data_IF_639239207068
#
_entry.id   IF_639239207068
#
_cell.length_a   1.000
_cell.length_b   1.000
_cell.length_c   1.000
_cell.angle_alpha   90.00
_cell.angle_beta   90.00
_cell.angle_gamma   90.00
#
_symmetry.space_group_name_H-M   'P 1'
#
loop_
_entity.id
_entity.type
_entity.pdbx_description
1 polymer ?
#
# COMPACT_ATOMS: atom_id res chain seq x y z
N UNK A 1 17.08 -25.10 15.58
CA UNK A 1 16.57 -24.37 14.71
C UNK A 1 17.19 -23.18 14.85
N UNK A 2 18.35 -22.66 14.19
CA UNK A 2 18.97 -21.10 14.38
C UNK A 2 17.07 -20.12 14.38
N UNK A 3 17.88 -19.46 15.53
CA UNK A 3 16.61 -18.37 15.45
C UNK A 3 17.15 -17.58 14.51
N UNK A 4 16.74 -16.76 13.21
CA UNK A 4 17.21 -16.04 12.41
C UNK A 4 17.56 -14.76 13.13
N UNK A 5 18.59 -15.03 13.86
CA UNK A 5 18.75 -13.83 14.22
C UNK A 5 19.84 -12.76 13.54
N UNK A 6 18.66 -11.48 12.95
CA UNK A 6 19.26 -10.74 12.64
C UNK A 6 20.36 -9.66 13.47
N UNK A 7 21.33 -10.17 13.28
CA UNK A 7 22.71 -10.20 13.95
C UNK A 7 22.92 -8.33 13.82
N UNK A 8 22.34 -7.80 14.46
CA UNK A 8 22.68 -6.01 13.90
C UNK A 8 24.80 -5.99 14.00
N UNK A 9 25.22 -5.42 13.32
CA UNK A 9 26.68 -5.26 12.88
C UNK A 9 26.81 -4.95 14.21
N UNK A 10 27.23 -5.86 15.01
CA UNK A 10 28.99 -6.00 16.39
C UNK A 10 29.50 -4.95 15.90
N UNK A 11 29.70 -4.16 16.99
CA UNK A 11 30.76 -3.11 16.93
C UNK A 11 31.91 -4.19 17.58
N UNK A 12 31.56 -5.32 18.13
CA UNK A 12 32.80 -6.13 19.31
C UNK A 12 33.35 -7.00 17.58
N UNK A 13 35.06 -7.48 18.01
CA UNK A 13 35.92 -8.13 17.44
C UNK A 13 34.76 -9.50 17.11
N UNK A 14 34.61 -10.20 16.00
CA UNK A 14 34.31 -11.51 16.36
C UNK A 14 34.93 -12.80 16.55
N UNK A 15 34.26 -13.22 17.29
CA UNK A 15 34.87 -14.37 18.10
C UNK A 15 35.96 -15.13 17.50
N UNK A 16 35.55 -15.72 15.47
CA UNK A 16 36.01 -16.01 14.80
C UNK A 16 37.01 -14.77 14.22
N UNK A 17 38.34 -15.55 14.60
CA UNK A 17 39.78 -14.75 13.35
C UNK A 17 39.56 -14.39 12.67
N UNK A 18 38.71 -15.22 11.72
CA UNK A 18 38.98 -15.40 10.53
C UNK A 18 38.03 -14.82 9.80
N UNK A 19 37.21 -13.83 10.89
CA UNK A 19 35.50 -13.15 10.46
C UNK A 19 36.25 -11.97 9.51
N UNK A 20 35.68 -11.23 8.28
CA UNK A 20 36.03 -10.32 7.45
C UNK A 20 35.11 -8.91 8.75
N UNK A 21 34.66 -9.21 9.59
CA UNK A 21 34.13 -8.29 10.74
C UNK A 21 35.14 -7.99 11.47
N UNK A 22 36.58 -8.63 11.77
CA UNK A 22 37.51 -8.40 11.97
C UNK A 22 38.91 -7.38 11.53
N UNK A 23 38.63 -7.50 10.02
CA UNK A 23 39.47 -7.09 8.98
C UNK A 23 39.48 -5.24 9.34
N UNK A 24 40.57 -5.09 9.31
CA UNK A 24 41.03 -3.56 9.27
C UNK A 24 39.76 -2.66 8.57
N UNK A 25 38.96 -1.48 8.55
CA UNK A 25 38.28 -0.71 7.95
C UNK A 25 38.56 -0.61 6.49
N UNK A 26 39.78 -0.88 6.27
CA UNK A 26 40.61 -0.31 4.98
C UNK A 26 40.96 -1.05 4.18
N UNK A 27 40.62 -2.13 4.51
CA UNK A 27 40.98 -3.72 3.92
C UNK A 27 39.62 -3.59 2.24
N UNK A 28 39.72 -3.72 1.07
CA UNK A 28 38.90 -3.69 0.08
C UNK A 28 38.87 -5.09 -0.10
N UNK A 29 37.39 -4.96 0.16
CA UNK A 29 36.88 -6.70 -0.54
C UNK A 29 35.47 -6.16 -1.85
N UNK A 30 35.61 -6.70 -3.25
CA UNK A 30 34.71 -5.86 -4.23
C UNK A 30 34.82 -4.51 -4.17
N UNK A 31 36.61 -4.09 -4.81
CA UNK A 31 36.12 -2.22 -4.67
C UNK A 31 35.96 -1.47 -3.47
N UNK A 32 35.29 -2.40 -2.54
CA UNK A 32 34.53 -1.35 -1.35
C UNK A 32 35.54 -1.75 0.00
N UNK A 33 35.26 -0.76 0.79
CA UNK A 33 36.40 -0.69 1.90
C UNK A 33 35.39 -1.50 3.02
N UNK A 34 36.25 -2.30 4.26
CA UNK A 34 35.50 -3.34 4.99
C UNK A 34 34.34 -2.44 5.64
N UNK A 35 34.89 -0.99 5.84
CA UNK A 35 33.69 -0.13 6.56
C UNK A 35 32.53 0.20 5.79
N UNK A 36 32.16 0.21 4.65
CA UNK A 36 31.31 0.16 3.71
C UNK A 36 30.44 -0.67 3.35
N UNK A 37 31.17 -1.76 3.04
CA UNK A 37 30.81 -3.32 3.02
C UNK A 37 29.77 -3.45 4.45
N UNK A 38 30.12 -2.81 5.96
CA UNK A 38 29.48 -3.43 6.73
C UNK A 38 28.21 -2.25 6.58
N UNK A 39 28.56 -0.83 6.20
CA UNK A 39 27.49 0.12 6.02
C UNK A 39 25.80 -0.50 5.28
N UNK A 40 26.64 -1.40 4.08
CA UNK A 40 25.89 -1.59 2.66
C UNK A 40 24.75 -2.49 3.77
N UNK A 41 25.07 -3.62 4.49
CA UNK A 41 24.68 -4.57 5.17
C UNK A 41 23.96 -4.30 6.17
N UNK A 42 24.25 -2.88 7.02
CA UNK A 42 23.36 -2.67 7.72
C UNK A 42 22.09 -1.87 7.10
N UNK A 43 22.09 -1.13 6.57
CA UNK A 43 20.57 -0.92 5.78
C UNK A 43 20.28 -2.12 4.75
N UNK A 44 20.64 -3.12 4.25
CA UNK A 44 20.23 -4.24 3.66
C UNK A 44 19.32 -4.80 5.17
N UNK A 45 19.31 -4.91 5.76
CA UNK A 45 19.61 -5.68 7.41
C UNK A 45 17.94 -4.74 8.16
N UNK A 46 18.43 -3.54 7.93
CA UNK A 46 16.85 -2.49 8.60
C UNK A 46 15.71 -2.37 7.36
N UNK A 47 16.13 -2.31 5.94
CA UNK A 47 14.97 -2.82 5.02
C UNK A 47 14.26 -3.83 5.09
N UNK A 48 14.92 -5.14 5.14
CA UNK A 48 14.54 -6.36 5.81
C UNK A 48 13.31 -6.42 6.71
N UNK A 49 14.18 -5.90 7.81
CA UNK A 49 13.17 -5.46 9.39
C UNK A 49 11.94 -5.02 9.36
N UNK A 50 12.40 -3.41 8.51
CA UNK A 50 11.38 -2.55 8.21
C UNK A 50 10.13 -3.57 7.65
N UNK A 51 10.31 -4.04 6.77
CA UNK A 51 9.76 -4.67 5.85
C UNK A 51 8.59 -5.41 6.68
N UNK A 52 9.25 -6.38 7.00
CA UNK A 52 9.09 -7.51 8.22
C UNK A 52 8.00 -6.92 9.27
N UNK A 53 8.39 -5.44 9.41
CA UNK A 53 7.36 -5.13 10.51
C UNK A 53 5.80 -4.53 10.02
N UNK A 54 5.74 -4.17 8.57
CA UNK A 54 4.73 -3.47 8.06
C UNK A 54 3.52 -4.47 7.75
N UNK A 55 3.62 -5.76 8.04
CA UNK A 55 2.79 -7.35 8.12
C UNK A 55 2.58 -7.01 9.51
N UNK A 56 3.63 -7.63 10.21
CA UNK A 56 3.67 -8.58 11.89
C UNK A 56 2.89 -7.49 13.05
N UNK A 57 3.49 -5.84 12.52
CA UNK A 57 2.43 -5.32 13.63
C UNK A 57 1.32 -4.53 13.50
N UNK A 58 0.92 -4.97 12.21
CA UNK A 58 -0.43 -4.94 12.19
C UNK A 58 -1.17 -6.22 12.44
N UNK A 59 -0.76 -7.23 12.32
CA UNK A 59 -1.27 -8.32 12.44
C UNK A 59 -1.30 -8.65 13.81
N UNK A 60 -0.60 -8.68 14.76
CA UNK A 60 -0.29 -8.48 16.40
C UNK A 60 -1.75 -7.52 16.63
N UNK A 61 -2.00 -6.59 16.42
CA UNK A 61 -2.46 -5.16 16.95
C UNK A 61 -4.20 -5.18 16.62
N UNK A 62 -4.54 -5.73 14.94
CA UNK A 62 -5.75 -6.04 14.66
C UNK A 62 -6.39 -7.44 14.66
N UNK A 63 -5.42 -8.60 14.44
CA UNK A 63 -6.11 -9.78 14.46
C UNK A 63 -6.01 -10.03 15.81
N UNK A 64 -7.54 -10.58 15.71
CA UNK A 64 -8.19 -11.19 17.17
C UNK A 64 -8.23 -12.83 16.96
N UNK A 65 -7.53 -13.38 17.44
CA UNK A 65 -6.96 -15.07 17.58
C UNK A 65 -8.23 -15.52 17.58
N UNK A 66 -8.93 -15.29 18.28
CA UNK A 66 -9.97 -15.93 19.13
C UNK A 66 -11.26 -16.19 17.70
N UNK A 67 -11.33 -14.92 16.97
CA UNK A 67 -12.39 -15.02 16.07
C UNK A 67 -11.51 -15.88 14.71
N UNK A 68 -10.31 -16.06 14.59
CA UNK A 68 -9.87 -16.73 13.37
C UNK A 68 -9.35 -17.98 13.51
N UNK A 69 -8.66 -18.85 12.87
CA UNK A 69 -7.96 -20.01 12.48
C UNK A 69 -6.47 -19.40 11.94
N UNK A 70 -5.64 -20.07 13.02
CA UNK A 70 -4.30 -19.39 13.14
C UNK A 70 -3.09 -20.79 13.31
N UNK A 71 -1.88 -20.21 12.95
CA UNK A 71 -0.74 -21.81 13.74
C UNK A 71 -0.01 -21.15 14.79
N UNK A 72 -0.35 -21.61 16.10
CA UNK A 72 0.26 -20.80 17.18
C UNK A 72 1.76 -21.10 17.25
N UNK A 73 2.67 -20.81 18.17
CA UNK A 73 4.23 -20.65 18.02
C UNK A 73 4.56 -22.09 17.80
N UNK A 74 4.15 -23.25 18.17
CA UNK A 74 4.63 -24.46 17.90
C UNK A 74 4.29 -25.34 16.73
N UNK A 75 3.43 -24.42 15.56
CA UNK A 75 3.24 -25.10 14.46
C UNK A 75 2.00 -25.77 14.39
N UNK A 76 0.92 -25.34 15.16
CA UNK A 76 -0.13 -26.55 15.26
C UNK A 76 -1.64 -25.37 15.04
N UNK A 77 -2.16 -25.87 14.30
CA UNK A 77 -3.50 -24.81 13.63
C UNK A 77 -4.29 -24.98 15.11
N UNK A 78 -4.86 -23.82 15.73
CA UNK A 78 -6.22 -23.78 16.63
C UNK A 78 -6.98 -22.78 15.73
N UNK A 79 -8.54 -23.19 16.34
CA UNK A 79 -9.46 -22.91 15.69
C UNK A 79 -9.83 -23.32 13.97
N UNK A 80 -10.01 -24.82 14.16
CA UNK A 80 -10.14 -25.28 12.61
C UNK A 80 -11.38 -25.16 11.64
N UNK A 81 -12.41 -24.51 12.72
CA UNK A 81 -13.52 -24.80 12.38
C UNK A 81 -13.68 -23.04 11.91
N UNK A 82 -12.70 -21.74 11.96
CA UNK A 82 -12.88 -20.86 11.78
C UNK A 82 -12.21 -20.58 10.14
N UNK A 83 -12.61 -19.20 9.72
CA UNK A 83 -11.93 -18.89 8.31
C UNK A 83 -10.31 -18.49 9.24
N UNK A 84 -9.20 -18.63 7.48
CA UNK A 84 -8.00 -17.91 8.15
C UNK A 84 -7.94 -16.47 9.08
N UNK A 85 -7.13 -16.01 9.97
CA UNK A 85 -6.92 -14.78 10.14
C UNK A 85 -6.63 -14.04 9.49
N UNK A 86 -6.82 -12.52 8.70
CA UNK A 86 -6.72 -11.64 8.32
C UNK A 86 -5.10 -11.51 8.22
N UNK A 87 -4.21 -11.51 7.04
CA UNK A 87 -2.87 -11.42 7.09
C UNK A 87 -2.45 -10.07 6.45
N UNK A 88 -1.57 -9.33 7.40
CA UNK A 88 -0.50 -8.12 6.53
C UNK A 88 0.27 -8.52 5.23
N UNK A 89 0.52 -7.93 3.94
CA UNK A 89 1.23 -8.18 3.36
C UNK A 89 2.26 -7.28 3.06
N UNK A 90 3.25 -7.79 2.59
CA UNK A 90 4.75 -6.85 2.83
C UNK A 90 5.83 -7.44 1.77
N UNK A 91 6.82 -6.82 1.28
CA UNK A 91 7.71 -7.24 0.00
C UNK A 91 8.54 -8.58 0.62
N UNK A 92 8.73 -8.39 1.85
CA UNK A 92 9.97 -10.00 2.33
C UNK A 92 8.53 -10.98 3.02
N UNK A 93 7.60 -10.76 2.97
CA UNK A 93 6.57 -11.74 3.64
C UNK A 93 5.93 -12.01 1.56
N UNK A 94 5.72 -11.52 1.08
CA UNK A 94 5.22 -11.78 -0.32
C UNK A 94 6.37 -12.41 -1.11
N UNK A 95 7.57 -12.67 -0.99
CA UNK A 95 8.99 -13.10 -1.55
C UNK A 95 8.77 -15.06 -0.55
N UNK A 96 8.13 -14.33 0.79
CA UNK A 96 8.56 -15.58 1.98
C UNK A 96 6.98 -16.61 1.47
N UNK A 97 6.12 -15.98 1.00
CA UNK A 97 5.00 -16.81 0.31
C UNK A 97 5.36 -17.51 -0.88
N UNK A 98 5.39 -16.74 -2.00
CA UNK A 98 6.12 -17.04 -3.30
C UNK A 98 7.43 -18.43 -3.26
N UNK A 99 7.91 -18.17 -2.00
CA UNK A 99 8.84 -19.52 -1.99
C UNK A 99 8.38 -20.27 -1.59
N UNK A 100 7.47 -20.69 -0.30
CA UNK A 100 6.97 -21.79 -0.03
C UNK A 100 5.64 -22.09 -0.96
N UNK A 101 5.41 -21.54 -2.13
CA UNK A 101 4.72 -22.25 -2.87
C UNK A 101 5.41 -22.49 -4.18
N UNK A 102 7.03 -22.49 -3.62
CA UNK A 102 7.61 -23.42 -4.98
C UNK A 102 8.18 -22.49 -6.42
N UNK A 103 7.75 -21.15 -6.02
CA UNK A 103 8.17 -20.27 -7.23
C UNK A 103 9.62 -19.63 -7.27
N UNK A 104 9.96 -19.67 -8.00
CA UNK A 104 11.61 -19.38 -8.60
C UNK A 104 11.64 -17.79 -8.26
N UNK A 105 12.68 -17.14 -6.90
CA UNK A 105 12.89 -16.07 -6.85
C UNK A 105 14.76 -15.82 -7.55
N UNK A 106 14.21 -14.59 -8.10
CA UNK A 106 15.70 -14.12 -9.03
C UNK A 106 16.01 -12.96 -7.95
N UNK A 107 17.18 -12.71 -8.40
CA UNK A 107 18.11 -11.75 -7.81
C UNK A 107 18.56 -11.16 -9.51
N UNK A 108 18.69 -10.54 -9.63
CA UNK A 108 19.17 -9.60 -10.88
C UNK A 108 20.27 -8.47 -10.23
N UNK A 109 21.26 -8.31 -10.82
CA UNK A 109 22.21 -7.16 -10.40
C UNK A 109 23.31 -7.17 -11.59
N UNK A 110 24.17 -6.14 -11.47
CA UNK A 110 24.91 -5.85 -13.05
C UNK A 110 25.81 -6.80 -13.40
N UNK A 111 25.88 -8.32 -12.68
CA UNK A 111 26.87 -9.01 -13.36
C UNK A 111 26.04 -10.00 -13.90
N UNK A 112 24.66 -9.95 -13.81
CA UNK A 112 24.15 -11.23 -14.52
C UNK A 112 22.42 -10.07 -15.53
N UNK A 113 22.67 -8.84 -15.20
CA UNK A 113 21.61 -7.81 -16.35
C UNK A 113 21.53 -8.53 -17.57
N UNK A 114 22.48 -8.67 -18.52
CA UNK A 114 22.12 -8.67 -19.67
C UNK A 114 22.07 -10.24 -20.31
N UNK A 115 22.07 -11.18 -19.50
CA UNK A 115 21.72 -12.64 -19.43
C UNK A 115 19.92 -12.59 -19.01
N UNK A 116 19.44 -12.00 -17.84
CA UNK A 116 18.47 -12.04 -16.88
C UNK A 116 17.16 -11.47 -17.78
N UNK A 117 17.50 -9.94 -17.97
CA UNK A 117 16.51 -9.10 -18.33
C UNK A 117 15.98 -9.26 -19.68
N UNK A 118 16.75 -10.13 -20.64
CA UNK A 118 15.33 -10.57 -21.55
C UNK A 118 14.75 -11.67 -21.30
N UNK A 119 14.78 -12.22 -20.12
CA UNK A 119 13.84 -13.33 -19.76
C UNK A 119 13.01 -13.21 -18.85
N UNK A 120 12.79 -11.58 -18.45
CA UNK A 120 11.85 -11.09 -17.40
C UNK A 120 10.42 -10.97 -18.02
N UNK A 121 9.88 -12.05 -17.54
CA UNK A 121 8.25 -12.50 -17.99
C UNK A 121 7.41 -11.91 -17.27
N UNK A 122 7.49 -10.59 -16.25
CA UNK A 122 6.95 -9.64 -15.35
C UNK A 122 6.44 -8.62 -16.30
N UNK A 123 5.42 -8.62 -16.19
CA UNK A 123 4.52 -7.22 -16.92
C UNK A 123 3.81 -6.28 -15.99
N UNK A 124 3.01 -5.01 -16.21
CA UNK A 124 2.81 -3.87 -15.47
C UNK A 124 3.71 -3.18 -15.10
N UNK A 125 3.45 -2.28 -14.37
CA UNK A 125 3.85 -1.37 -13.25
C UNK A 125 5.21 -1.58 -12.84
N UNK A 126 5.25 -2.91 -12.14
CA UNK A 126 6.04 -3.03 -11.40
C UNK A 126 7.07 -3.71 -11.83
N UNK A 127 7.09 -4.45 -13.40
CA UNK A 127 7.79 -5.19 -14.23
C UNK A 127 8.55 -3.67 -15.30
N UNK A 128 7.88 -2.64 -15.44
CA UNK A 128 8.33 -1.57 -15.72
C UNK A 128 9.57 -0.96 -15.04
N UNK A 129 8.95 -0.53 -12.99
CA UNK A 129 10.04 -0.45 -12.21
C UNK A 129 11.09 -1.32 -12.17
N UNK A 130 11.49 -2.95 -12.14
CA UNK A 130 12.12 -3.45 -12.28
C UNK A 130 12.85 -3.83 -13.19
N UNK A 131 12.59 -3.46 -14.67
CA UNK A 131 13.60 -3.55 -15.44
C UNK A 131 14.32 -1.50 -15.36
N UNK A 132 13.58 -0.54 -15.24
CA UNK A 132 14.21 0.53 -14.78
C UNK A 132 15.36 0.66 -13.70
N UNK A 133 14.92 0.06 -12.66
CA UNK A 133 16.16 -0.18 -11.54
C UNK A 133 17.14 -1.26 -12.04
N UNK A 134 16.71 -2.08 -12.27
CA UNK A 134 18.22 -2.99 -13.30
C UNK A 134 19.03 -2.40 -14.52
N UNK A 135 18.34 -1.57 -15.17
CA UNK A 135 18.93 -0.54 -16.19
C UNK A 135 19.93 0.60 -15.69
N UNK A 136 19.51 0.83 -14.59
CA UNK A 136 19.92 1.83 -13.46
C UNK A 136 21.31 0.82 -12.54
N UNK A 137 21.27 -0.24 -12.66
CA UNK A 137 22.51 -0.70 -12.10
C UNK A 137 22.23 -1.11 -10.69
N UNK A 138 20.78 -1.13 -10.08
CA UNK A 138 20.57 -1.79 -8.85
C UNK A 138 20.61 -3.04 -8.57
N UNK A 139 20.11 -3.97 -7.56
CA UNK A 139 20.39 -5.05 -7.42
C UNK A 139 18.87 -5.38 -6.68
N UNK A 140 18.50 -6.30 -7.87
CA UNK A 140 16.21 -6.69 -7.67
C UNK A 140 16.22 -8.11 -7.35
N UNK A 141 15.53 -7.74 -6.58
CA UNK A 141 14.75 -8.92 -5.96
C UNK A 141 13.81 -9.71 -6.24
N UNK A 142 12.72 -10.87 -6.87
CA UNK A 142 11.68 -10.48 -7.08
C UNK A 142 11.13 -12.07 -7.52
N UNK A 143 9.96 -12.34 -7.07
CA UNK A 143 9.42 -13.35 -7.51
C UNK A 143 8.88 -13.80 -8.98
N UNK A 144 8.61 -15.03 -9.17
CA UNK A 144 8.51 -15.31 -10.89
C UNK A 144 6.62 -14.91 -11.47
N UNK A 145 5.97 -14.53 -10.21
CA UNK A 145 4.50 -14.62 -10.70
C UNK A 145 3.90 -13.96 -9.60
N UNK A 146 2.46 -13.57 -10.17
CA UNK A 146 2.00 -12.70 -8.93
C UNK A 146 1.23 -14.00 -7.80
N UNK A 147 1.58 -13.83 -6.74
CA UNK A 147 1.20 -14.69 -5.75
C UNK A 147 -0.50 -14.39 -5.31
N UNK A 148 -1.32 -15.16 -4.81
CA UNK A 148 -2.74 -14.85 -4.23
C UNK A 148 -2.31 -15.74 -2.77
N UNK A 149 -2.59 -14.96 -1.57
CA UNK A 149 -2.85 -14.98 -0.08
C UNK A 149 -3.74 -13.55 0.22
N UNK A 150 -4.68 -14.51 1.13
CA UNK A 150 -5.91 -13.74 2.21
C UNK A 150 -6.11 -12.79 1.28
N UNK A 151 -6.77 -13.07 0.18
CA UNK A 151 -7.19 -12.33 -1.02
C UNK A 151 -6.35 -10.96 -1.55
N UNK A 152 -5.30 -11.30 -1.52
CA UNK A 152 -4.26 -9.58 -1.78
C UNK A 152 -3.36 -10.75 -3.20
N UNK A 153 -3.91 -10.29 -4.09
CA UNK A 153 -3.25 -10.81 -5.60
C UNK A 153 -2.24 -9.81 -5.77
N UNK A 154 -0.73 -9.98 -6.17
CA UNK A 154 0.39 -9.33 -6.35
C UNK A 154 1.76 -9.56 -6.47
N UNK A 155 2.36 -8.74 -6.79
CA UNK A 155 4.07 -9.53 -6.51
C UNK A 155 4.65 -8.47 -5.79
N UNK A 156 5.83 -9.19 -4.86
CA UNK A 156 6.45 -8.26 -3.94
C UNK A 156 8.60 -8.69 -4.21
N UNK A 157 8.92 -6.99 -4.43
CA UNK A 157 10.11 -7.40 -4.81
C UNK A 157 10.83 -6.39 -4.00
N UNK A 158 12.21 -6.49 -4.09
CA UNK A 158 13.04 -5.37 -3.70
C UNK A 158 14.04 -5.11 -4.29
N UNK A 159 13.96 -3.31 -4.24
CA UNK A 159 15.19 -2.67 -5.20
C UNK A 159 16.47 -2.45 -4.20
N UNK A 160 17.49 -2.61 -4.44
CA UNK A 160 18.80 -2.60 -3.42
C UNK A 160 19.49 -1.79 -4.92
N UNK A 161 20.62 -0.45 -4.21
CA UNK A 161 21.69 0.53 -4.19
C UNK A 161 22.86 -0.73 -3.92
N UNK A 162 23.46 -0.98 -4.60
CA UNK A 162 24.30 -1.92 -4.47
C UNK A 162 25.82 -1.12 -3.54
N UNK A 163 25.86 0.25 -3.85
CA UNK A 163 26.84 1.04 -3.20
C UNK A 163 26.72 1.93 -2.14
N UNK A 164 25.12 1.84 -1.85
CA UNK A 164 24.57 2.28 -0.02
C UNK A 164 24.44 1.40 0.65
N UNK A 165 24.00 0.37 0.00
CA UNK A 165 22.77 -0.56 0.53
C UNK A 165 21.24 -0.42 0.96
N UNK A 166 21.11 0.68 0.52
CA UNK A 166 19.88 1.33 0.50
C UNK A 166 18.71 0.74 0.04
N UNK A 167 17.60 0.56 0.16
CA UNK A 167 16.56 -0.51 -0.40
C UNK A 167 14.96 -0.01 -0.49
N UNK A 168 14.33 -0.34 -1.30
CA UNK A 168 12.94 -0.01 -1.81
C UNK A 168 12.82 -1.22 -1.67
N UNK A 169 11.32 -1.65 -0.68
CA UNK A 169 10.68 -3.19 -0.41
C UNK A 169 9.37 -2.69 -0.70
N UNK A 170 9.16 -3.22 -1.92
CA UNK A 170 8.14 -2.82 -3.04
C UNK A 170 6.62 -3.88 -2.70
N UNK A 171 5.72 -4.06 -2.79
CA UNK A 171 4.79 -4.52 -3.14
C UNK A 171 3.99 -4.00 -4.21
N UNK A 172 3.54 -4.82 -5.71
CA UNK A 172 2.45 -4.39 -6.21
C UNK A 172 0.96 -5.86 -5.95
N UNK A 173 -0.41 -4.82 -5.88
CA UNK A 173 -1.27 -6.08 -5.80
C UNK A 173 -2.38 -4.96 -5.73
N UNK A 174 -3.28 -5.54 -5.24
CA UNK A 174 -4.71 -5.29 -5.31
C UNK A 174 -4.64 -4.79 -4.12
N UNK A 175 -5.56 -3.42 -4.09
CA UNK A 175 -6.22 -2.37 -2.67
C UNK A 175 -5.54 -1.14 -3.39
N UNK A 176 -4.96 -0.61 -3.55
CA UNK A 176 -4.87 0.91 -4.21
C UNK A 176 -5.76 1.75 -4.53
N UNK A 177 -6.81 1.26 -6.10
CA UNK A 177 -7.76 1.49 -6.66
C UNK A 177 -9.17 1.60 -5.18
N UNK A 178 -9.46 0.60 -4.37
CA UNK A 178 -10.02 0.71 -3.43
C UNK A 178 -10.00 2.52 -2.40
N UNK A 179 -8.80 2.26 -1.56
CA UNK A 179 -8.14 3.32 -1.28
C UNK A 179 -8.93 5.22 -1.71
N UNK A 180 -8.52 5.06 -3.15
CA UNK A 180 -8.69 6.09 -3.83
C UNK A 180 -10.08 6.78 -3.76
N UNK A 181 -11.05 5.46 -4.07
CA UNK A 181 -12.65 5.13 -4.41
C UNK A 181 -13.11 5.60 -3.02
N UNK A 182 -12.67 5.26 -1.90
CA UNK A 182 -12.68 5.64 -0.49
C UNK A 182 -12.78 6.91 -0.36
N UNK A 183 -11.95 7.40 -0.42
CA UNK A 183 -10.85 8.64 -0.04
C UNK A 183 -11.78 9.58 -1.38
N UNK A 184 -12.36 9.43 -2.54
CA UNK A 184 -13.06 10.15 -3.54
C UNK A 184 -14.56 9.79 -2.72
N UNK A 185 -15.09 9.26 -2.14
CA UNK A 185 -16.27 8.79 -1.83
C UNK A 185 -16.51 10.38 -0.29
N UNK A 186 -15.61 9.65 0.35
CA UNK A 186 -15.37 10.71 1.41
C UNK A 186 -15.08 11.99 1.04
N UNK A 187 -14.51 12.70 0.33
CA UNK A 187 -14.37 13.58 -0.52
C UNK A 187 -15.74 14.48 -1.28
N UNK A 188 -16.71 13.66 -1.30
CA UNK A 188 -17.73 13.94 -2.57
C UNK A 188 -19.17 14.00 -1.43
N UNK A 189 -18.89 13.42 -0.22
CA UNK A 189 -20.27 13.18 0.57
C UNK A 189 -19.87 14.82 1.72
N UNK A 190 -18.46 14.89 1.98
CA UNK A 190 -18.13 16.30 2.52
C UNK A 190 -18.32 17.28 1.92
N UNK A 191 -18.00 17.51 0.47
CA UNK A 191 -18.20 18.59 -0.45
C UNK A 191 -20.20 18.74 -0.41
N UNK A 192 -21.14 18.00 -0.63
CA UNK A 192 -22.25 17.74 -0.82
C UNK A 192 -22.81 18.45 0.52
N UNK A 193 -22.60 17.58 2.08
CA UNK A 193 -23.16 18.36 2.89
C UNK A 193 -22.70 19.85 3.26
N UNK A 194 -21.44 20.60 2.91
CA UNK A 194 -20.97 21.87 2.73
C UNK A 194 -22.06 22.52 2.34
N UNK A 195 -22.63 22.06 0.56
CA UNK A 195 -23.55 22.95 0.03
C UNK A 195 -24.96 22.54 0.79
N UNK A 196 -25.34 21.45 0.77
CA UNK A 196 -26.74 21.23 1.61
C UNK A 196 -26.72 21.94 2.32
N UNK A 197 -25.85 22.12 3.66
CA UNK A 197 -25.58 22.80 4.85
C UNK A 197 -25.84 24.18 4.44
N UNK A 198 -25.30 25.06 3.24
CA UNK A 198 -25.08 26.44 3.26
C UNK A 198 -26.78 26.58 2.05
N UNK A 199 -27.20 25.98 1.37
CA UNK A 199 -28.26 25.76 0.62
C UNK A 199 -29.48 25.73 1.43
N UNK A 200 -29.69 25.55 2.72
CA UNK A 200 -30.37 25.14 3.41
C UNK A 200 -30.65 26.33 4.89
N UNK A 201 -29.15 26.82 4.76
CA UNK A 201 -29.51 28.33 5.96
C UNK A 201 -29.31 29.07 5.26
N UNK A 202 -29.42 29.76 3.51
CA UNK A 202 -29.79 30.40 3.07
C UNK A 202 -31.44 30.71 2.54
N UNK A 203 -31.85 29.09 2.71
CA UNK A 203 -33.40 29.27 2.53
C UNK A 203 -34.19 29.24 3.78
N UNK A 204 -33.64 28.99 5.09
CA UNK A 204 -34.00 29.30 6.47
C UNK A 204 -34.48 30.68 7.14
N UNK A 205 -34.23 32.10 6.26
CA UNK A 205 -33.66 33.18 6.77
C UNK A 205 -33.03 33.50 8.62
N UNK A 206 -32.80 34.59 8.53
CA UNK A 206 -31.81 35.18 9.73
C UNK A 206 -31.33 34.33 11.03
N UNK A 207 -30.39 34.60 11.71
CA UNK A 207 -29.97 34.04 13.41
C UNK A 207 -28.88 32.37 12.95
N UNK A 208 -29.76 31.91 12.38
CA UNK A 208 -28.94 30.31 11.68
C UNK A 208 -27.60 30.53 10.72
N UNK A 209 -28.07 31.59 9.97
CA UNK A 209 -26.91 31.70 8.87
C UNK A 209 -25.50 31.83 9.76
N UNK A 210 -25.68 32.79 10.77
CA UNK A 210 -23.82 32.61 11.36
C UNK A 210 -23.75 31.67 11.79
N UNK A 211 -24.35 30.69 12.48
CA UNK A 211 -23.55 29.43 13.06
C UNK A 211 -23.34 28.51 12.02
N UNK A 212 -24.38 28.55 10.63
CA UNK A 212 -24.14 27.49 9.65
C UNK A 212 -22.70 27.97 8.34
N UNK A 213 -22.49 29.31 8.30
CA UNK A 213 -20.94 29.79 8.22
C UNK A 213 -19.87 29.47 8.72
N UNK A 214 -19.96 29.63 10.39
CA UNK A 214 -18.83 29.35 11.08
C UNK A 214 -18.58 27.52 10.43
N UNK A 215 -19.53 26.51 10.63
CA UNK A 215 -19.58 25.47 10.81
C UNK A 215 -18.97 24.60 9.49
N UNK A 216 -19.63 25.60 8.15
CA UNK A 216 -19.12 25.60 6.92
C UNK A 216 -17.84 25.76 6.21
N UNK A 217 -17.25 26.97 7.19
CA UNK A 217 -16.14 27.27 7.50
C UNK A 217 -14.94 26.13 8.41
N UNK A 218 -15.38 25.80 9.20
CA UNK A 218 -15.04 24.84 10.01
C UNK A 218 -14.49 23.56 8.69
N UNK A 219 -15.92 23.11 8.24
CA UNK A 219 -15.51 21.95 7.46
C UNK A 219 -14.39 21.91 6.24
N UNK A 220 -14.81 23.34 5.65
CA UNK A 220 -13.84 23.82 4.64
C UNK A 220 -12.37 23.59 5.10
N UNK A 221 -11.87 24.47 6.37
CA UNK A 221 -10.54 23.95 6.76
C UNK A 221 -10.03 22.67 7.23
N UNK A 222 -10.88 21.71 7.01
CA UNK A 222 -10.95 20.25 7.44
C UNK A 222 -10.57 19.75 6.05
N UNK A 223 -11.29 20.39 4.97
CA UNK A 223 -11.33 20.06 3.55
C UNK A 223 -9.96 20.25 3.12
N UNK A 224 -9.34 21.62 3.15
CA UNK A 224 -8.38 21.94 2.52
C UNK A 224 -7.18 20.85 2.17
N UNK A 225 -6.57 20.34 3.49
CA UNK A 225 -5.19 19.73 3.83
C UNK A 225 -5.91 18.22 2.91
N UNK A 226 -7.14 17.80 3.24
CA UNK A 226 -7.16 16.55 2.14
C UNK A 226 -7.27 16.56 0.97
N UNK A 227 -7.80 17.97 0.46
CA UNK A 227 -7.66 17.97 -1.32
C UNK A 227 -6.20 18.05 -1.18
N UNK A 228 -5.40 19.22 -0.77
CA UNK A 228 -3.98 19.19 -0.98
C UNK A 228 -2.86 17.69 -1.04
N UNK A 229 -3.41 16.88 0.07
CA UNK A 229 -3.06 15.34 0.08
C UNK A 229 -3.65 14.48 -0.82
N UNK A 230 -4.83 14.32 -1.41
CA UNK A 230 -5.14 13.74 -2.74
C UNK A 230 -4.61 14.38 -3.66
N UNK A 231 -4.39 15.40 -4.22
CA UNK A 231 -3.70 16.44 -4.88
C UNK A 231 -2.20 15.89 -5.64
N UNK A 232 -1.40 15.07 -4.13
CA UNK A 232 0.10 14.72 -4.33
C UNK A 232 -0.53 13.20 -4.57
N UNK A 233 -1.28 12.44 -4.14
CA UNK A 233 -1.38 11.10 -4.51
C UNK A 233 -2.30 10.88 -5.65
N UNK A 234 -2.58 11.41 -6.39
CA UNK A 234 -3.36 11.67 -7.59
C UNK A 234 -2.22 11.94 -8.93
N UNK A 235 -0.86 12.37 -8.56
CA UNK A 235 -0.01 13.03 -9.64
C UNK A 235 1.11 11.62 -9.45
N UNK A 236 0.85 10.84 -9.15
CA UNK A 236 1.60 9.48 -9.09
C UNK A 236 0.77 8.38 -9.26
N UNK A 237 -0.61 8.45 -9.09
CA UNK A 237 -1.69 7.55 -9.48
C UNK A 237 -1.89 7.21 -11.04
N UNK A 238 -2.07 5.89 -11.31
CA UNK A 238 -2.54 5.49 -12.68
C UNK A 238 -3.51 5.70 -13.33
N UNK A 239 -4.00 5.53 -14.09
CA UNK A 239 -5.77 5.93 -14.96
C UNK A 239 -6.46 5.52 -15.01
N UNK A 240 -6.48 4.51 -14.03
CA UNK A 240 -7.17 3.40 -13.36
C UNK A 240 -7.44 3.82 -12.12
N UNK A 241 -6.56 4.08 -11.42
CA UNK A 241 -6.66 4.67 -9.82
C UNK A 241 -7.62 5.57 -9.40
N UNK A 242 -7.30 6.80 -10.71
CA UNK A 242 -7.82 8.13 -10.78
C UNK A 242 -9.11 7.98 -11.31
N UNK A 243 -9.82 7.29 -11.74
CA UNK A 243 -11.09 6.74 -12.23
C UNK A 243 -11.98 6.18 -11.56
N UNK A 244 -10.95 5.45 -10.09
CA UNK A 244 -11.38 4.90 -9.12
C UNK A 244 -11.87 6.13 -7.83
N UNK A 245 -10.82 7.54 -8.07
CA UNK A 245 -10.96 8.15 -7.24
C UNK A 245 -12.50 9.20 -7.78
N UNK A 246 -12.35 9.13 -9.17
CA UNK A 246 -13.68 9.83 -9.67
C UNK A 246 -15.15 9.21 -9.69
N UNK A 247 -14.86 7.92 -9.61
CA UNK A 247 -16.30 6.92 -9.06
C UNK A 247 -16.57 7.07 -8.23
N UNK A 248 -15.96 7.42 -6.95
CA UNK A 248 -15.88 7.43 -5.48
C UNK A 248 -16.56 9.07 -5.51
N UNK A 249 -16.06 9.95 -5.36
CA UNK A 249 -16.58 10.96 -5.77
C UNK A 249 -18.11 11.54 -5.92
N UNK A 250 -18.32 10.93 -7.25
CA UNK A 250 -19.64 10.48 -7.76
C UNK A 250 -20.66 9.75 -6.29
N UNK A 251 -19.95 8.46 -6.04
CA UNK A 251 -21.05 7.99 -4.87
C UNK A 251 -21.11 8.98 -3.37
N UNK A 252 -19.61 9.47 -3.24
CA UNK A 252 -20.07 10.09 -1.81
C UNK A 252 -21.12 11.58 -2.31
N UNK A 253 -21.21 12.25 -3.60
CA UNK A 253 -21.95 13.00 -4.09
C UNK A 253 -23.27 12.60 -3.90
N UNK A 254 -23.72 11.59 -4.40
CA UNK A 254 -24.84 10.74 -4.28
C UNK A 254 -25.06 10.38 -3.15
N UNK A 255 -24.92 9.43 -2.02
CA UNK A 255 -24.94 9.15 -0.87
C UNK A 255 -25.62 10.42 -0.31
N UNK A 256 -24.51 12.15 -0.59
CA UNK A 256 -25.65 12.83 0.76
C UNK A 256 -26.55 13.17 0.24
N UNK A 257 -27.12 12.68 -0.91
CA UNK A 257 -28.44 12.92 -1.17
C UNK A 257 -29.54 12.28 0.22
N UNK A 258 -29.31 11.88 0.91
CA UNK A 258 -30.21 10.79 1.82
C UNK A 258 -30.64 12.19 2.98
N UNK A 259 -29.38 13.40 3.13
CA UNK A 259 -29.40 14.54 4.24
C UNK A 259 -30.97 15.31 3.50
N UNK A 260 -30.80 15.15 2.41
CA UNK A 260 -32.23 16.45 1.57
C UNK A 260 -33.38 15.54 1.79
N UNK A 261 -33.64 14.66 2.44
CA UNK A 261 -35.07 13.68 2.51
C UNK A 261 -35.47 14.62 3.75
N UNK A 262 -35.26 15.56 4.67
CA UNK A 262 -36.04 16.28 5.14
C UNK A 262 -36.91 17.51 4.57
N UNK A 263 -36.00 18.26 3.48
CA UNK A 263 -35.98 19.34 2.46
C UNK A 263 -36.71 18.67 0.76
N UNK A 264 -36.69 17.84 0.49
CA UNK A 264 -37.10 17.15 -0.88
C UNK A 264 -38.39 16.68 -1.07
N UNK A 265 -38.77 16.38 0.17
CA UNK A 265 -39.45 15.05 -0.07
C UNK A 265 -39.23 13.71 -0.10
N UNK A 266 -39.87 12.70 0.02
CA UNK A 266 -38.86 11.58 0.26
C UNK A 266 -38.73 10.73 -1.67
N UNK A 267 -39.66 10.94 -2.36
CA UNK A 267 -39.82 10.53 -3.78
C UNK A 267 -38.44 11.32 -4.60
N UNK A 268 -38.72 12.27 -4.43
CA UNK A 268 -37.57 13.05 -4.98
C UNK A 268 -35.68 12.54 -4.58
N UNK A 269 -36.12 12.52 -3.36
CA UNK A 269 -34.77 12.09 -2.11
C UNK A 269 -34.19 10.74 -3.67
N UNK A 270 -35.04 9.85 -3.01
CA UNK A 270 -35.05 8.47 -3.67
C UNK A 270 -34.13 8.65 -5.10
N UNK A 271 -34.94 9.33 -6.02
CA UNK A 271 -34.85 9.89 -7.42
C UNK A 271 -32.58 10.20 -7.75
N UNK A 272 -32.44 11.21 -6.87
CA UNK A 272 -31.77 11.86 -6.96
C UNK A 272 -30.07 11.07 -6.21
N UNK A 273 -30.56 10.49 -5.17
CA UNK A 273 -30.18 8.98 -4.51
C UNK A 273 -29.11 8.26 -5.48
N UNK A 274 -29.95 7.66 -6.53
CA UNK A 274 -30.30 6.46 -7.70
C UNK A 274 -29.31 7.10 -8.69
N UNK A 275 -29.55 8.29 -9.18
CA UNK A 275 -29.10 9.22 -9.99
C UNK A 275 -27.61 8.97 -9.42
N UNK A 276 -27.25 9.66 -8.44
CA UNK A 276 -25.68 10.01 -7.76
C UNK A 276 -25.28 8.40 -7.80
N UNK A 277 -26.00 7.44 -6.84
CA UNK A 277 -24.83 6.23 -7.23
C UNK A 277 -24.77 5.61 -8.50
N UNK A 278 -25.70 5.81 -9.57
CA UNK A 278 -25.76 5.33 -10.69
C UNK A 278 -24.42 5.83 -11.49
N UNK A 279 -24.19 7.16 -11.28
CA UNK A 279 -23.03 7.72 -11.72
C UNK A 279 -21.44 7.10 -11.14
N UNK A 280 -21.73 6.99 -9.79
CA UNK A 280 -20.88 6.39 -8.92
C UNK A 280 -20.31 5.31 -9.32
N UNK A 281 -20.95 4.03 -10.13
CA UNK A 281 -20.91 2.83 -9.91
C UNK A 281 -20.83 2.73 -11.55
N UNK A 282 -20.92 3.52 -12.18
CA UNK A 282 -20.38 3.87 -13.88
C UNK A 282 -18.75 4.43 -14.12
N UNK A 283 -18.07 3.66 -13.90
CA UNK A 283 -16.73 3.95 -13.78
C UNK A 283 -16.13 4.20 -14.91
N UNK A 284 -15.41 5.44 -15.42
CA UNK A 284 -15.14 5.24 -17.00
C UNK A 284 -14.12 4.59 -17.75
N UNK A 285 -13.54 3.99 -16.92
CA UNK A 285 -11.96 2.92 -17.79
C UNK A 285 -11.97 1.65 -16.89
N UNK A 286 -13.00 1.60 -15.77
CA UNK A 286 -12.43 0.07 -15.02
C UNK A 286 -14.11 -0.52 -15.18
N UNK A 287 -14.70 -0.43 -15.51
CA UNK A 287 -16.55 -0.61 -15.82
C UNK A 287 -16.99 -1.18 -14.80
N UNK A 288 -16.91 -1.45 -13.36
CA UNK A 288 -17.68 -1.28 -12.06
C UNK A 288 -16.65 -1.04 -10.74
N UNK A 289 -17.09 -0.29 -9.74
CA UNK A 289 -16.93 -1.05 -8.32
C UNK A 289 -15.57 -1.43 -8.19
N UNK A 290 -16.36 -3.05 -8.23
CA UNK A 290 -15.56 -3.85 -7.37
C UNK A 290 -14.38 -3.94 -8.42
N UNK A 291 -14.21 -3.77 -9.43
CA UNK A 291 -12.54 -3.34 -10.04
C UNK A 291 -11.44 -2.49 -9.37
N UNK A 292 -12.40 -1.58 -9.00
CA UNK A 292 -11.39 -0.63 -7.80
C UNK A 292 -11.18 -1.08 -6.96
N UNK A 293 -11.98 -1.83 -5.64
CA UNK A 293 -11.84 -2.44 -4.80
C UNK A 293 -10.79 -3.74 -5.07
N UNK A 294 -10.87 -4.55 -5.80
CA UNK A 294 -9.56 -5.10 -6.89
C UNK A 294 -8.68 -5.13 -7.44
N UNK A 295 -8.11 -3.68 -7.32
CA UNK A 295 -7.29 -2.95 -8.08
C UNK A 295 -6.50 -2.04 -6.73
#
# INVERSE_FOLDING_TARGET
MDVGHVRSIRWVKDDNPNSVVNSDPILTKNGKTAAQNRWIAYNKSKGQYTSAMEHAVPEQFWVDKTQCRYINDRGVVENTTLADCAQGISAVKAIAIAQSQGQKLYTINPSNRDGALPKLRLGGDAGAEIRSAIEAGKEVTFHESQINSQGWHGIGYIIIDPDTGAGSYLIEGAGNGGVLLFLGAFIGLMIAEILIMTVATVASGGLAVGAALILAGVAMTMLIPVLALTSEILKDATDEQKACFVGGLFLGLGAATFSLGAILGATLNRILFYIGVAAGIAIPSTGDVGSCVRA
#
